data_IF_981591573432
#
_entry.id   IF_981591573432
#
_cell.length_a   1.000
_cell.length_b   1.000
_cell.length_c   1.000
_cell.angle_alpha   90.00
_cell.angle_beta   90.00
_cell.angle_gamma   90.00
#
_symmetry.space_group_name_H-M   'P 1'
#
loop_
_entity.id
_entity.type
_entity.pdbx_description
1 polymer ?
#
# COMPACT_ATOMS: atom_id res chain seq x y z
N UNK A 1 -115.23 23.09 25.78
CA UNK A 1 -113.98 23.63 25.57
C UNK A 1 -112.97 23.66 27.03
N UNK A 2 -111.15 23.55 26.49
CA UNK A 2 -110.44 22.67 25.37
C UNK A 2 -109.69 21.63 25.35
N UNK A 3 -109.09 20.97 25.05
CA UNK A 3 -108.31 20.21 25.00
C UNK A 3 -106.93 20.29 25.93
N UNK A 4 -105.78 18.76 26.57
CA UNK A 4 -104.70 19.04 25.94
C UNK A 4 -104.37 16.94 26.69
N UNK A 5 -104.21 16.35 25.46
CA UNK A 5 -103.10 15.36 25.41
C UNK A 5 -102.29 15.85 25.71
N UNK A 6 -101.28 14.91 26.68
CA UNK A 6 -99.97 15.34 27.16
C UNK A 6 -99.49 14.20 26.65
N UNK A 7 -98.29 14.90 25.41
CA UNK A 7 -97.27 13.56 24.63
C UNK A 7 -96.53 13.86 25.53
N UNK A 8 -95.59 12.97 26.02
CA UNK A 8 -94.00 13.50 26.23
C UNK A 8 -93.38 11.98 26.21
N UNK A 9 -93.39 10.96 25.50
CA UNK A 9 -92.32 9.90 24.95
C UNK A 9 -91.88 10.18 24.33
N UNK A 10 -91.89 10.57 22.96
CA UNK A 10 -91.26 10.74 21.80
C UNK A 10 -90.09 11.91 21.59
N UNK A 11 -89.91 12.96 22.77
CA UNK A 11 -88.53 14.05 22.63
C UNK A 11 -87.58 12.85 23.66
N UNK A 12 -87.84 12.15 24.57
CA UNK A 12 -86.81 11.47 25.25
C UNK A 12 -86.05 9.97 24.20
N UNK A 13 -86.60 9.52 23.60
CA UNK A 13 -86.30 8.93 22.27
C UNK A 13 -85.36 9.33 20.95
N UNK A 14 -85.64 10.42 20.35
CA UNK A 14 -84.71 11.32 19.64
C UNK A 14 -83.90 12.01 20.75
N UNK A 15 -83.60 12.53 21.67
CA UNK A 15 -82.18 12.64 22.54
C UNK A 15 -81.77 11.69 22.79
N UNK A 16 -82.30 10.53 23.16
CA UNK A 16 -81.15 9.11 23.37
C UNK A 16 -80.96 9.19 22.16
N UNK A 17 -81.52 8.85 20.81
CA UNK A 17 -80.90 8.82 19.53
C UNK A 17 -80.26 9.56 18.98
N UNK A 18 -79.97 10.88 19.41
CA UNK A 18 -79.29 11.70 19.12
C UNK A 18 -77.78 11.44 19.71
N UNK A 19 -77.70 11.40 20.91
CA UNK A 19 -76.71 11.09 21.84
C UNK A 19 -75.85 9.46 20.97
N UNK A 20 -77.16 8.27 20.92
CA UNK A 20 -75.99 7.73 20.37
C UNK A 20 -75.72 7.94 19.03
N UNK A 21 -76.10 8.19 17.92
CA UNK A 21 -75.52 8.76 16.73
C UNK A 21 -74.07 9.53 17.15
N UNK A 22 -74.73 10.48 18.08
CA UNK A 22 -72.66 11.30 18.53
C UNK A 22 -72.10 10.50 19.01
N UNK A 23 -72.21 9.62 19.81
CA UNK A 23 -71.18 8.81 20.61
C UNK A 23 -70.58 7.46 19.56
N UNK A 24 -71.43 7.25 18.48
CA UNK A 24 -70.96 6.39 17.35
C UNK A 24 -70.02 7.06 16.29
N UNK A 25 -70.33 8.58 16.16
CA UNK A 25 -69.55 9.03 14.97
C UNK A 25 -68.21 9.41 15.80
N UNK A 26 -68.53 9.62 17.16
CA UNK A 26 -66.73 9.71 17.96
C UNK A 26 -66.33 8.76 17.91
N UNK A 27 -66.70 7.07 18.53
CA UNK A 27 -66.18 6.33 18.12
C UNK A 27 -65.16 5.84 16.47
N UNK A 28 -66.56 6.10 16.05
CA UNK A 28 -66.06 5.58 14.05
C UNK A 28 -64.84 6.24 13.80
N UNK A 29 -64.72 8.02 14.33
CA UNK A 29 -63.88 9.09 14.21
C UNK A 29 -62.20 8.67 15.05
N UNK A 30 -62.44 8.12 16.40
CA UNK A 30 -61.28 7.81 16.96
C UNK A 30 -60.74 6.48 16.32
N UNK A 31 -61.58 5.21 16.09
CA UNK A 31 -60.83 4.43 15.14
C UNK A 31 -59.60 4.83 13.75
N UNK A 32 -60.32 5.48 13.38
CA UNK A 32 -60.05 6.27 11.58
C UNK A 32 -58.86 7.29 12.83
N UNK A 33 -58.75 7.72 13.00
CA UNK A 33 -57.80 8.49 13.67
C UNK A 33 -56.86 7.53 14.12
N UNK A 34 -56.69 6.59 15.08
CA UNK A 34 -55.85 5.30 15.82
C UNK A 34 -55.36 4.66 14.39
N UNK A 35 -56.14 4.55 13.49
CA UNK A 35 -55.86 3.86 12.12
C UNK A 35 -54.63 4.55 11.31
N UNK A 36 -55.00 6.02 11.45
CA UNK A 36 -53.84 7.14 10.70
C UNK A 36 -52.32 7.09 11.30
N UNK A 37 -53.21 7.34 12.66
CA UNK A 37 -51.81 7.63 13.99
C UNK A 37 -51.18 6.54 13.10
N UNK A 38 -51.48 5.25 13.40
CA UNK A 38 -50.96 4.03 13.16
C UNK A 38 -49.87 3.40 12.20
N UNK A 39 -50.73 3.83 10.78
CA UNK A 39 -50.19 4.06 9.64
C UNK A 39 -48.63 4.81 9.48
N UNK A 40 -48.70 6.33 10.03
CA UNK A 40 -48.04 7.03 10.36
C UNK A 40 -46.78 6.90 11.39
N UNK A 41 -46.87 5.86 12.05
CA UNK A 41 -45.96 5.73 13.13
C UNK A 41 -45.20 4.55 11.91
N UNK A 42 -46.00 3.34 11.40
CA UNK A 42 -45.32 2.33 10.94
C UNK A 42 -44.24 3.17 9.49
N UNK A 43 -44.67 4.04 8.82
CA UNK A 43 -44.04 4.57 7.66
C UNK A 43 -42.83 5.55 8.23
N UNK A 44 -43.03 6.04 9.45
CA UNK A 44 -41.48 6.88 9.93
C UNK A 44 -40.72 5.78 10.47
N UNK A 45 -41.25 4.35 11.09
CA UNK A 45 -40.32 3.31 12.04
C UNK A 45 -39.64 2.66 10.30
N UNK A 46 -40.81 2.53 9.33
CA UNK A 46 -39.70 1.76 8.14
C UNK A 46 -39.11 2.68 7.49
N UNK A 47 -39.03 4.25 7.28
CA UNK A 47 -37.94 4.59 7.14
C UNK A 47 -36.74 4.88 7.89
N UNK A 48 -36.93 4.95 9.25
CA UNK A 48 -35.63 4.93 10.14
C UNK A 48 -34.78 3.23 10.04
N UNK A 49 -35.78 2.76 9.75
CA UNK A 49 -34.92 1.38 9.32
C UNK A 49 -34.72 1.08 8.09
N UNK A 50 -34.99 2.05 6.98
CA UNK A 50 -34.46 1.67 5.57
C UNK A 50 -33.14 2.45 5.75
N UNK A 51 -33.08 3.85 6.26
CA UNK A 51 -31.69 4.68 6.45
C UNK A 51 -30.77 3.62 7.29
N UNK A 52 -31.18 3.01 8.54
CA UNK A 52 -30.19 2.41 8.89
C UNK A 52 -29.72 1.26 8.25
N UNK A 53 -30.45 0.79 7.17
CA UNK A 53 -29.91 -0.14 6.55
C UNK A 53 -28.99 -0.03 5.21
N UNK A 54 -29.50 1.14 4.91
CA UNK A 54 -28.38 1.95 3.75
C UNK A 54 -27.58 2.38 4.28
N UNK A 55 -26.96 2.60 5.57
CA UNK A 55 -25.39 2.69 6.18
C UNK A 55 -25.24 1.58 6.77
N UNK A 56 -25.71 0.87 7.07
CA UNK A 56 -25.12 -0.59 7.23
C UNK A 56 -24.16 -1.05 6.39
N UNK A 57 -25.56 -1.03 4.98
CA UNK A 57 -24.49 -1.68 3.61
C UNK A 57 -23.21 -1.00 3.14
N UNK A 58 -23.40 0.14 3.54
CA UNK A 58 -22.11 1.26 3.12
C UNK A 58 -20.89 0.85 3.73
N UNK A 59 -21.08 0.07 5.33
CA UNK A 59 -20.36 -0.77 6.26
C UNK A 59 -19.71 -1.97 5.59
N UNK A 60 -20.99 -2.42 5.01
CA UNK A 60 -20.45 -3.87 4.88
C UNK A 60 -19.58 -3.98 2.93
N UNK A 61 -19.96 -2.61 2.50
CA UNK A 61 -19.28 -2.50 1.36
C UNK A 61 -17.73 -2.50 1.37
N UNK A 62 -17.43 -1.47 2.55
CA UNK A 62 -16.32 -0.87 3.42
C UNK A 62 -15.83 -2.59 3.29
N UNK A 63 -16.12 -3.02 4.17
CA UNK A 63 -15.64 -3.75 5.19
C UNK A 63 -15.47 -5.37 3.77
N UNK A 64 -15.79 -5.35 2.79
CA UNK A 64 -15.84 -6.41 1.66
C UNK A 64 -14.67 -5.71 1.31
N UNK A 65 -14.25 -4.42 0.70
CA UNK A 65 -13.08 -3.72 0.24
C UNK A 65 -12.03 -3.91 1.09
N UNK A 66 -12.19 -3.71 2.27
CA UNK A 66 -10.63 -3.90 2.73
C UNK A 66 -10.53 -5.38 2.76
N UNK A 67 -11.21 -6.45 2.98
CA UNK A 67 -10.91 -7.95 3.59
C UNK A 67 -10.86 -8.43 2.31
N UNK A 68 -10.91 -7.96 1.10
CA UNK A 68 -10.69 -8.41 -0.40
C UNK A 68 -9.94 -8.02 -1.24
N UNK A 69 -8.60 -8.22 -1.57
CA UNK A 69 -7.48 -7.80 -2.25
C UNK A 69 -7.95 -7.70 -3.52
N UNK A 70 -8.78 -8.61 -4.13
CA UNK A 70 -9.38 -8.70 -5.38
C UNK A 70 -10.65 -8.33 -5.48
N UNK A 71 -10.71 -7.04 -4.65
CA UNK A 71 -12.68 -6.92 -4.88
C UNK A 71 -13.28 -5.83 -6.15
N UNK A 72 -11.98 -5.66 -6.50
CA UNK A 72 -12.39 -4.72 -7.87
C UNK A 72 -12.56 -5.53 -9.29
N UNK A 73 -11.96 -6.79 -9.49
CA UNK A 73 -11.92 -7.68 -10.15
C UNK A 73 -13.50 -8.17 -10.03
N UNK A 74 -13.62 -8.53 -8.70
CA UNK A 74 -14.43 -9.54 -8.00
C UNK A 74 -15.73 -8.43 -8.87
N UNK A 75 -15.80 -7.70 -8.26
CA UNK A 75 -17.20 -6.69 -8.72
C UNK A 75 -17.49 -6.39 -9.80
N UNK A 76 -16.57 -6.28 -10.99
CA UNK A 76 -16.43 -5.57 -12.08
C UNK A 76 -17.11 -7.34 -12.90
N UNK A 77 -16.92 -8.69 -12.41
CA UNK A 77 -17.73 -9.19 -12.66
C UNK A 77 -19.50 -9.34 -12.13
N UNK A 78 -19.68 -8.86 -11.38
CA UNK A 78 -21.10 -8.32 -11.09
C UNK A 78 -21.70 -7.00 -11.32
N UNK A 79 -20.94 -6.26 -12.12
CA UNK A 79 -21.05 -5.09 -12.41
C UNK A 79 -21.53 -3.88 -11.54
N UNK A 80 -20.72 -3.94 -10.37
CA UNK A 80 -20.46 -3.67 -9.12
C UNK A 80 -21.61 -3.40 -7.97
N UNK A 81 -22.37 -4.53 -8.61
CA UNK A 81 -23.23 -4.62 -7.10
C UNK A 81 -23.31 -5.47 -6.23
N UNK A 82 -23.72 -5.37 -4.92
CA UNK A 82 -23.33 -6.52 -4.26
C UNK A 82 -24.85 -6.55 -3.39
N UNK A 83 -25.50 -7.51 -3.12
CA UNK A 83 -26.61 -7.60 -2.08
C UNK A 83 -26.43 -8.69 -0.63
N UNK A 84 -26.49 -7.48 0.23
CA UNK A 84 -27.05 -8.13 1.68
C UNK A 84 -28.02 -8.02 2.17
N UNK A 85 -27.66 -9.61 3.34
CA UNK A 85 -28.89 -9.57 3.95
C UNK A 85 -28.94 -9.46 5.44
N UNK A 86 -29.57 -8.18 5.51
CA UNK A 86 -29.61 -7.92 7.51
C UNK A 86 -30.47 -7.89 7.71
N UNK A 87 -30.98 -8.92 9.03
CA UNK A 87 -32.35 -9.66 9.08
C UNK A 87 -33.04 -9.86 8.11
N UNK A 88 -34.57 -9.38 8.43
CA UNK A 88 -35.63 -9.98 7.18
C UNK A 88 -35.58 -8.41 6.49
N UNK A 89 -34.54 -8.38 6.02
CA UNK A 89 -34.33 -6.90 4.63
C UNK A 89 -33.43 -7.28 3.63
N UNK A 90 -33.38 -6.59 2.88
CA UNK A 90 -32.35 -6.79 1.40
C UNK A 90 -32.01 -5.20 1.58
N UNK A 91 -30.79 -5.13 1.58
CA UNK A 91 -29.54 -3.71 1.09
C UNK A 91 -29.04 -4.15 0.33
N UNK A 92 -28.94 -3.30 -0.96
CA UNK A 92 -27.72 -3.39 -1.44
C UNK A 92 -27.14 -2.11 -1.55
N UNK A 93 -26.05 -2.62 -2.20
CA UNK A 93 -24.61 -1.50 -2.56
C UNK A 93 -24.18 -1.69 -4.01
N UNK A 94 -24.05 -0.80 -4.48
CA UNK A 94 -23.75 -0.38 -6.18
C UNK A 94 -22.22 0.55 -6.14
N UNK A 95 -21.78 -0.23 -6.70
CA UNK A 95 -19.88 0.43 -6.58
C UNK A 95 -19.94 0.85 -8.27
N UNK A 96 -19.12 2.08 -8.51
CA UNK A 96 -19.08 2.72 -9.88
C UNK A 96 -17.81 3.80 -9.85
N UNK A 97 -17.33 3.33 -10.72
CA UNK A 97 -16.28 4.79 -11.15
C UNK A 97 -16.51 5.75 -11.52
N UNK A 98 -16.32 7.20 -10.87
CA UNK A 98 -17.01 8.08 -10.94
C UNK A 98 -16.36 8.93 -12.30
N UNK A 99 -14.87 8.64 -13.04
CA UNK A 99 -14.60 8.93 -14.35
C UNK A 99 -14.62 8.57 -15.24
N UNK A 100 -14.92 7.09 -15.64
CA UNK A 100 -15.21 6.13 -16.65
C UNK A 100 -16.07 5.37 -16.28
N UNK A 101 -16.98 4.48 -15.14
CA UNK A 101 -17.35 3.94 -14.90
C UNK A 101 -17.08 2.42 -14.63
N UNK A 102 -15.57 2.52 -15.08
CA UNK A 102 -14.40 1.20 -15.24
C UNK A 102 -14.04 0.85 -13.64
N UNK A 103 -14.51 0.21 -12.92
CA UNK A 103 -13.77 -0.20 -11.69
C UNK A 103 -12.72 -1.20 -11.42
N UNK A 104 -12.49 -1.94 -12.66
CA UNK A 104 -10.74 -2.08 -12.87
C UNK A 104 -9.85 -2.09 -13.52
N UNK A 105 -10.20 -0.71 -14.36
CA UNK A 105 -9.11 -0.29 -15.14
C UNK A 105 -7.42 0.34 -14.36
N UNK A 106 -7.97 1.06 -12.71
CA UNK A 106 -7.07 1.74 -12.52
C UNK A 106 -7.29 1.31 -11.03
N UNK A 107 -6.06 0.91 -9.98
CA UNK A 107 -6.15 0.53 -8.59
C UNK A 107 -6.21 1.79 -8.17
N UNK A 108 -5.76 2.65 -8.71
CA UNK A 108 -6.19 4.61 -8.20
C UNK A 108 -7.27 5.11 -7.78
N UNK A 109 -8.29 4.50 -9.10
CA UNK A 109 -9.26 5.62 -9.11
C UNK A 109 -10.29 5.44 -7.86
N UNK A 110 -10.59 6.60 -7.60
CA UNK A 110 -11.59 6.84 -6.08
C UNK A 110 -13.16 6.24 -7.35
N UNK A 111 -13.83 5.61 -5.73
CA UNK A 111 -15.18 4.63 -5.86
C UNK A 111 -16.32 5.22 -5.18
N UNK A 112 -17.37 5.27 -6.05
CA UNK A 112 -18.43 6.01 -5.41
C UNK A 112 -19.32 4.59 -5.15
N UNK A 113 -19.53 4.40 -3.67
CA UNK A 113 -20.42 3.68 -3.17
C UNK A 113 -21.92 4.23 -3.18
N UNK A 114 -22.79 3.82 -3.97
CA UNK A 114 -24.17 3.61 -3.53
C UNK A 114 -25.13 2.88 -2.98
N UNK A 115 -25.33 3.21 -1.89
CA UNK A 115 -26.45 2.11 -0.84
C UNK A 115 -27.38 2.41 -1.14
N UNK A 116 -28.62 1.32 -1.22
CA UNK A 116 -30.12 1.07 -0.96
C UNK A 116 -30.82 0.31 0.20
N UNK A 117 -30.96 0.95 1.17
CA UNK A 117 -32.26 0.30 2.32
C UNK A 117 -33.60 0.07 1.83
N UNK A 118 -34.15 -1.05 2.08
CA UNK A 118 -35.74 -1.16 1.76
C UNK A 118 -36.07 -1.58 3.14
N UNK A 119 -37.17 -1.27 3.19
CA UNK A 119 -38.10 -1.67 4.45
C UNK A 119 -39.92 -1.45 3.73
N UNK A 120 -40.64 -2.64 3.78
CA UNK A 120 -42.30 -2.06 3.74
C UNK A 120 -41.76 -1.04 1.80
N UNK A 121 -42.64 -0.39 2.11
CA UNK A 121 -42.74 0.61 0.87
C UNK A 121 -41.42 2.18 1.22
N UNK A 122 -41.36 1.73 2.16
CA UNK A 122 -39.68 3.14 2.26
C UNK A 122 -38.20 2.21 1.86
N UNK A 123 -37.94 3.37 0.81
CA UNK A 123 -36.95 3.42 0.37
C UNK A 123 -35.36 4.01 0.83
N UNK A 124 -34.39 4.12 0.95
CA UNK A 124 -33.48 5.14 1.28
C UNK A 124 -32.11 4.99 0.50
N UNK A 125 -31.99 6.07 -0.12
CA UNK A 125 -30.23 5.73 -1.06
C UNK A 125 -29.46 6.83 -0.42
N UNK A 126 -28.13 6.08 0.34
CA UNK A 126 -26.93 7.07 0.62
C UNK A 126 -25.96 6.30 -0.39
N UNK A 127 -25.11 7.81 -0.53
CA UNK A 127 -23.85 6.96 -1.41
C UNK A 127 -23.10 8.14 -0.57
N UNK A 128 -21.66 7.98 -1.02
CA UNK A 128 -20.37 8.13 -0.30
C UNK A 128 -19.24 7.49 -1.98
N UNK A 129 -18.08 8.47 -1.17
CA UNK A 129 -17.12 8.91 -2.60
C UNK A 129 -16.15 7.78 -1.42
N UNK A 130 -15.46 7.11 -2.10
CA UNK A 130 -14.13 6.53 -1.48
C UNK A 130 -13.04 6.83 -1.93
N UNK A 131 -11.77 7.42 -1.60
CA UNK A 131 -10.84 7.81 -2.00
C UNK A 131 -9.65 6.79 -1.98
N UNK A 132 -8.41 6.62 -2.44
CA UNK A 132 -7.56 5.86 -2.28
C UNK A 132 -6.27 6.58 -1.32
N UNK A 133 -6.05 6.22 -0.33
CA UNK A 133 -4.80 6.93 0.29
C UNK A 133 -3.95 5.66 -0.01
N UNK A 134 -2.55 5.74 0.12
CA UNK A 134 -1.21 5.56 0.12
C UNK A 134 -0.81 5.71 1.42
N UNK A 135 -0.21 3.88 2.05
CA UNK A 135 0.57 4.29 3.22
C UNK A 135 2.04 3.70 2.96
N UNK A 136 2.94 4.18 3.31
CA UNK A 136 4.13 3.27 3.07
C UNK A 136 4.11 1.90 4.01
N UNK A 137 4.62 1.20 3.09
CA UNK A 137 5.15 -0.33 3.44
C UNK A 137 5.58 -0.63 4.61
N UNK A 138 5.02 -1.35 5.36
CA UNK A 138 5.43 -1.84 6.72
C UNK A 138 7.19 -2.52 6.48
N UNK A 139 7.64 -2.87 5.27
CA UNK A 139 8.77 -3.48 5.03
C UNK A 139 9.83 -2.32 4.94
N UNK A 140 9.40 -0.83 4.69
CA UNK A 140 10.24 0.57 4.47
C UNK A 140 10.67 1.01 6.11
N UNK A 141 10.10 0.60 7.35
CA UNK A 141 10.27 0.53 8.71
C UNK A 141 11.43 -0.60 9.48
N UNK A 142 12.09 -1.09 8.30
CA UNK A 142 13.21 -2.29 8.75
C UNK A 142 14.51 -1.55 8.53
N UNK A 143 15.46 -2.45 8.69
CA UNK A 143 16.64 -2.20 7.98
C UNK A 143 17.09 -3.12 6.65
N UNK A 144 16.75 -4.28 6.56
CA UNK A 144 16.57 -5.47 5.69
C UNK A 144 15.51 -6.04 6.26
N UNK A 145 14.48 -6.50 5.01
CA UNK A 145 13.09 -7.37 5.06
C UNK A 145 13.44 -8.52 3.96
N UNK A 146 13.34 -9.87 4.25
CA UNK A 146 13.38 -10.82 3.36
C UNK A 146 11.92 -11.15 3.26
N UNK A 147 11.54 -11.72 2.25
CA UNK A 147 9.99 -12.28 2.32
C UNK A 147 9.54 -13.88 2.44
N UNK A 148 11.37 -14.87 1.94
CA UNK A 148 11.80 -15.65 2.30
C UNK A 148 12.63 -15.68 3.68
N UNK A 149 13.12 -16.90 3.55
CA UNK A 149 13.97 -17.19 4.60
C UNK A 149 15.66 -16.10 5.13
N UNK A 150 15.49 -15.77 6.17
CA UNK A 150 17.14 -15.26 6.43
C UNK A 150 17.85 -15.91 6.92
N UNK A 151 19.50 -16.49 6.64
CA UNK A 151 20.62 -16.97 7.59
C UNK A 151 21.75 -16.26 7.54
N UNK A 152 22.10 -16.07 8.51
CA UNK A 152 23.37 -15.17 9.31
C UNK A 152 24.15 -16.78 9.45
N UNK A 153 25.66 -16.79 8.52
CA UNK A 153 25.78 -17.80 8.45
C UNK A 153 27.04 -17.85 10.10
N UNK A 154 27.63 -19.15 10.59
CA UNK A 154 28.55 -19.18 11.43
C UNK A 154 30.12 -18.48 10.95
N UNK A 155 30.63 -17.29 12.26
CA UNK A 155 31.28 -16.29 11.96
C UNK A 155 31.20 -14.79 11.49
N UNK A 156 29.80 -15.16 10.94
CA UNK A 156 29.53 -13.51 10.16
C UNK A 156 28.70 -12.87 11.54
N UNK A 157 28.88 -11.31 11.13
CA UNK A 157 28.14 -10.41 11.97
C UNK A 157 27.21 -9.34 11.13
N UNK A 158 25.89 -9.47 11.14
CA UNK A 158 25.11 -8.37 10.57
C UNK A 158 25.04 -7.55 11.95
N UNK A 159 25.38 -6.07 11.14
CA UNK A 159 24.96 -5.12 11.90
C UNK A 159 23.63 -4.17 11.48
N UNK A 160 22.67 -3.93 12.06
CA UNK A 160 21.53 -3.06 11.96
C UNK A 160 21.02 -2.07 12.89
N UNK A 161 20.88 -0.40 12.33
CA UNK A 161 20.89 0.61 13.28
C UNK A 161 19.57 1.44 12.76
N UNK A 162 19.24 1.40 13.60
CA UNK A 162 17.67 2.82 13.80
C UNK A 162 16.62 1.93 13.24
N UNK A 163 16.61 0.35 13.07
CA UNK A 163 15.63 -0.23 12.58
C UNK A 163 15.70 -1.69 12.51
N UNK A 164 14.63 -2.56 12.86
CA UNK A 164 14.90 -4.07 13.07
C UNK A 164 15.03 -4.95 11.30
N UNK A 165 15.84 -5.87 11.92
CA UNK A 165 16.04 -6.34 10.99
C UNK A 165 14.53 -7.90 10.51
N UNK A 166 14.33 -7.72 9.76
CA UNK A 166 12.61 -8.73 9.50
C UNK A 166 13.04 -9.53 8.38
N UNK A 167 12.15 -11.02 8.60
CA UNK A 167 11.66 -11.90 7.68
C UNK A 167 9.78 -12.29 8.00
N UNK A 168 9.12 -12.41 6.98
CA UNK A 168 8.29 -13.21 6.92
C UNK A 168 8.44 -14.53 7.35
N UNK A 169 9.21 -15.22 6.99
CA UNK A 169 9.53 -16.81 7.07
C UNK A 169 10.62 -17.14 8.20
N UNK A 170 11.17 -17.92 8.29
CA UNK A 170 12.44 -18.10 9.37
C UNK A 170 13.69 -17.34 9.07
N UNK A 171 13.87 -17.05 10.56
CA UNK A 171 15.27 -16.45 10.71
C UNK A 171 16.24 -17.43 11.38
N UNK A 172 17.26 -17.59 10.60
CA UNK A 172 18.10 -18.88 11.12
C UNK A 172 20.00 -17.64 11.49
N UNK A 173 20.09 -17.44 12.90
CA UNK A 173 21.32 -17.03 13.18
C UNK A 173 21.97 -18.23 13.77
N UNK A 174 23.48 -18.24 13.31
CA UNK A 174 24.23 -18.82 13.71
C UNK A 174 25.27 -17.97 13.93
N UNK A 175 25.96 -16.64 13.39
CA UNK A 175 26.88 -16.30 13.37
C UNK A 175 26.36 -14.98 14.57
N UNK A 176 26.29 -13.63 14.36
CA UNK A 176 25.49 -12.52 15.27
C UNK A 176 24.96 -11.62 14.53
N UNK A 177 23.77 -10.86 15.08
CA UNK A 177 23.19 -9.96 15.01
C UNK A 177 23.05 -8.78 15.91
N UNK A 178 23.88 -7.23 15.47
CA UNK A 178 23.74 -6.86 16.20
C UNK A 178 22.21 -5.33 15.97
N UNK A 179 21.59 -5.36 16.98
CA UNK A 179 19.98 -4.82 16.85
C UNK A 179 18.85 -5.52 17.13
N UNK A 180 17.18 -4.91 16.80
CA UNK A 180 16.30 -5.76 16.91
C UNK A 180 16.30 -7.11 15.80
N UNK A 181 14.91 -8.02 15.61
CA UNK A 181 14.50 -8.97 15.03
C UNK A 181 13.66 -9.11 14.78
N UNK A 182 12.47 -9.31 14.04
CA UNK A 182 11.25 -9.81 13.57
C UNK A 182 11.35 -11.02 12.72
N UNK A 183 10.83 -12.03 13.03
CA UNK A 183 10.33 -13.02 12.18
C UNK A 183 9.16 -14.30 12.36
N UNK A 184 8.55 -14.95 11.35
CA UNK A 184 7.72 -15.69 11.77
C UNK A 184 8.08 -16.73 12.76
N UNK A 185 9.02 -17.05 12.30
CA UNK A 185 10.09 -17.98 13.63
C UNK A 185 11.72 -17.87 13.37
N UNK A 186 12.50 -18.15 14.53
CA UNK A 186 13.58 -18.12 14.98
C UNK A 186 14.66 -19.23 15.31
N UNK A 187 15.55 -19.52 14.56
CA UNK A 187 16.36 -20.52 14.88
C UNK A 187 17.61 -19.88 15.40
N UNK A 188 17.60 -19.70 16.88
CA UNK A 188 19.22 -19.38 17.09
C UNK A 188 20.09 -19.92 18.16
N UNK A 189 21.30 -19.95 16.75
CA UNK A 189 22.26 -20.83 17.39
C UNK A 189 23.69 -20.27 17.31
N UNK A 190 23.73 -18.49 17.41
CA UNK A 190 24.19 -17.90 17.73
C UNK A 190 23.74 -16.71 18.59
N UNK A 191 23.66 -15.37 18.42
CA UNK A 191 23.55 -14.05 19.08
C UNK A 191 22.84 -13.27 18.67
N UNK A 192 21.68 -12.68 19.21
CA UNK A 192 21.32 -11.56 18.68
C UNK A 192 20.97 -10.69 20.12
N UNK A 193 21.87 -9.12 19.78
CA UNK A 193 21.63 -8.18 21.07
C UNK A 193 20.70 -7.58 21.11
N UNK A 194 19.73 -7.38 20.17
CA UNK A 194 18.03 -6.72 20.80
C UNK A 194 17.32 -8.07 20.35
N UNK A 195 16.02 -6.72 20.94
CA UNK A 195 14.44 -7.79 20.81
C UNK A 195 14.56 -8.71 20.04
N UNK A 196 13.71 -9.66 20.38
CA UNK A 196 13.39 -11.37 19.29
C UNK A 196 11.64 -10.87 19.41
N UNK A 197 11.57 -10.48 17.89
CA UNK A 197 10.01 -10.15 18.03
C UNK A 197 9.42 -12.13 17.40
N UNK A 198 8.58 -12.39 18.06
CA UNK A 198 8.38 -14.03 17.24
C UNK A 198 6.51 -14.57 17.96
N UNK A 199 5.91 -14.63 17.32
CA UNK A 199 5.96 -14.26 15.67
C UNK A 199 5.59 -12.82 15.31
N UNK A 200 6.26 -12.03 14.66
CA UNK A 200 6.03 -11.49 14.41
C UNK A 200 5.06 -11.06 12.99
N UNK A 201 4.25 -10.09 12.75
CA UNK A 201 3.31 -10.19 11.48
C UNK A 201 3.86 -10.33 10.43
N UNK A 202 3.36 -10.56 9.18
CA UNK A 202 3.86 -10.87 7.74
C UNK A 202 3.58 -9.03 7.49
N UNK A 203 4.77 -8.60 6.71
CA UNK A 203 4.90 -7.51 5.91
C UNK A 203 4.36 -7.65 4.47
N UNK A 204 4.06 -6.35 4.17
CA UNK A 204 3.34 -6.80 3.00
C UNK A 204 4.95 -6.29 1.87
N UNK A 205 4.98 -7.15 0.69
CA UNK A 205 5.91 -6.93 -0.05
C UNK A 205 5.51 -6.08 -1.16
N UNK A 206 6.63 -5.18 -2.00
CA UNK A 206 6.03 -4.31 -2.99
C UNK A 206 5.13 -4.94 -4.21
N UNK A 207 4.45 -4.04 -4.87
CA UNK A 207 3.58 -4.62 -6.25
C UNK A 207 4.49 -5.44 -6.68
N UNK A 208 3.88 -6.40 -7.37
CA UNK A 208 4.93 -7.06 -8.49
C UNK A 208 5.13 -6.21 -9.45
N UNK A 209 4.52 -4.92 -10.10
CA UNK A 209 4.76 -4.37 -11.15
C UNK A 209 5.25 -3.49 -11.22
N UNK A 210 5.87 -2.68 -10.19
CA UNK A 210 6.79 -1.78 -9.74
C UNK A 210 8.13 -2.24 -10.67
N UNK A 211 8.86 -3.27 -10.49
CA UNK A 211 9.72 -3.05 -11.69
C UNK A 211 9.71 -2.79 -12.88
N UNK A 212 8.30 -3.15 -13.69
CA UNK A 212 7.55 -2.58 -14.88
C UNK A 212 7.44 -1.04 -15.24
N UNK A 213 6.98 -0.67 -14.10
CA UNK A 213 6.91 0.68 -13.93
C UNK A 213 8.04 1.79 -14.20
N UNK A 214 9.33 1.35 -13.18
CA UNK A 214 9.90 1.91 -13.47
C UNK A 214 10.93 1.55 -14.54
N UNK A 215 10.68 0.59 -15.27
CA UNK A 215 11.13 0.39 -16.02
C UNK A 215 10.82 0.83 -17.67
N UNK A 216 9.39 1.44 -17.72
CA UNK A 216 8.81 2.56 -18.80
C UNK A 216 9.33 3.37 -18.91
N UNK A 217 9.79 4.08 -17.84
CA UNK A 217 10.13 5.50 -17.43
C UNK A 217 12.00 4.99 -17.86
N UNK A 218 12.57 4.34 -17.77
CA UNK A 218 14.15 4.19 -18.09
C UNK A 218 14.38 4.22 -19.30
N UNK A 219 15.84 4.59 -19.46
CA UNK A 219 16.88 4.82 -20.30
C UNK A 219 17.22 3.31 -20.41
N UNK A 220 17.61 2.98 -21.98
CA UNK A 220 18.27 1.22 -21.92
C UNK A 220 19.36 1.86 -22.28
N UNK A 221 20.62 0.85 -20.92
CA UNK A 221 21.54 0.56 -20.96
C UNK A 221 22.35 -0.44 -21.62
N UNK A 222 22.85 -0.69 -22.68
CA UNK A 222 23.47 -1.49 -23.57
C UNK A 222 24.01 -2.54 -22.15
N UNK A 223 23.74 -3.58 -22.31
CA UNK A 223 24.79 -4.63 -21.40
C UNK A 223 26.28 -5.04 -21.55
N UNK A 224 26.98 -4.71 -20.71
CA UNK A 224 28.42 -5.53 -21.30
C UNK A 224 28.41 -6.35 -19.69
N UNK A 225 29.27 -7.32 -19.69
CA UNK A 225 29.17 -8.68 -18.88
C UNK A 225 30.13 -7.85 -17.22
N UNK A 226 30.91 -6.94 -17.73
CA UNK A 226 31.23 -6.64 -16.50
C UNK A 226 31.50 -5.12 -16.80
N UNK A 227 30.94 -3.77 -16.18
CA UNK A 227 30.90 -2.71 -15.89
C UNK A 227 31.65 -1.84 -15.33
N UNK A 228 33.13 -1.27 -15.45
CA UNK A 228 33.92 -0.66 -14.20
C UNK A 228 34.11 0.29 -14.64
N UNK A 229 34.53 0.85 -13.74
CA UNK A 229 35.14 2.93 -14.07
C UNK A 229 34.40 3.80 -14.81
N UNK A 230 33.06 4.14 -14.08
CA UNK A 230 31.87 4.77 -14.82
C UNK A 230 31.27 5.92 -13.76
N UNK A 231 30.77 6.54 -14.62
CA UNK A 231 29.71 7.16 -13.67
C UNK A 231 28.83 7.69 -14.56
N UNK A 232 27.27 7.41 -13.49
CA UNK A 232 26.04 7.06 -13.93
C UNK A 232 25.07 8.50 -13.53
N UNK A 233 24.99 9.44 -14.05
CA UNK A 233 23.79 10.55 -13.52
C UNK A 233 22.62 10.85 -14.63
N UNK A 234 21.70 11.59 -14.07
CA UNK A 234 20.88 12.14 -14.97
C UNK A 234 20.94 13.05 -16.40
N UNK A 235 22.13 13.33 -15.91
CA UNK A 235 23.34 14.27 -17.14
C UNK A 235 24.06 13.69 -17.96
N UNK A 236 24.64 12.40 -17.27
CA UNK A 236 25.80 11.51 -17.83
C UNK A 236 25.62 10.16 -17.69
N UNK A 237 25.14 9.74 -18.72
CA UNK A 237 25.36 8.27 -19.43
C UNK A 237 26.26 8.03 -20.27
N UNK A 238 27.32 7.04 -19.85
CA UNK A 238 28.62 7.05 -20.66
C UNK A 238 27.92 5.95 -22.46
N UNK A 239 27.12 5.03 -22.04
CA UNK A 239 26.70 4.39 -23.05
C UNK A 239 25.76 4.66 -23.99
N UNK A 240 25.08 6.07 -24.09
CA UNK A 240 23.90 6.70 -24.54
C UNK A 240 23.39 7.95 -24.19
N UNK A 241 21.86 8.07 -24.40
CA UNK A 241 21.13 9.26 -24.20
C UNK A 241 21.35 9.20 -22.39
N UNK A 242 21.09 10.47 -21.92
CA UNK A 242 20.90 10.78 -20.63
C UNK A 242 19.39 10.82 -19.62
N UNK A 243 19.29 10.34 -19.12
CA UNK A 243 17.97 9.94 -18.77
C UNK A 243 17.47 11.67 -17.76
N UNK A 244 16.10 12.19 -17.98
CA UNK A 244 16.49 13.68 -17.26
C UNK A 244 15.56 13.37 -15.85
N UNK A 245 15.17 11.95 -15.59
CA UNK A 245 14.57 11.28 -14.61
C UNK A 245 15.52 10.22 -13.60
N UNK A 246 16.89 10.21 -14.25
CA UNK A 246 17.71 9.36 -14.25
C UNK A 246 17.60 7.92 -13.84
N UNK A 247 17.11 7.53 -14.40
CA UNK A 247 16.30 5.91 -14.67
C UNK A 247 16.73 5.38 -15.62
N UNK A 248 17.69 4.53 -15.17
CA UNK A 248 18.17 3.20 -16.22
C UNK A 248 17.88 1.76 -16.30
N UNK A 249 17.84 1.46 -17.34
CA UNK A 249 17.68 0.05 -17.04
C UNK A 249 18.54 -0.88 -17.86
N UNK A 250 19.21 -1.94 -17.25
CA UNK A 250 19.94 -3.19 -18.20
C UNK A 250 19.21 -4.26 -17.98
N UNK A 251 18.95 -4.84 -19.54
CA UNK A 251 18.89 -6.20 -19.46
C UNK A 251 19.86 -6.96 -19.60
N UNK A 252 20.46 -7.83 -18.94
CA UNK A 252 21.55 -8.93 -19.04
C UNK A 252 21.21 -10.19 -19.94
N UNK A 253 19.97 -10.43 -20.17
CA UNK A 253 19.24 -11.54 -21.27
C UNK A 253 19.63 -12.98 -20.48
N UNK A 254 19.69 -12.91 -18.91
CA UNK A 254 20.09 -14.23 -18.51
C UNK A 254 21.43 -14.06 -17.92
N UNK A 255 22.44 -13.27 -18.40
CA UNK A 255 24.14 -13.71 -18.24
C UNK A 255 24.19 -12.83 -16.83
N UNK A 256 25.31 -13.42 -15.87
CA UNK A 256 25.74 -12.76 -15.21
C UNK A 256 26.40 -10.93 -15.46
N UNK A 257 26.23 -10.24 -14.37
CA UNK A 257 26.62 -8.40 -14.69
C UNK A 257 27.26 -8.27 -13.31
N UNK A 258 28.44 -8.39 -13.67
CA UNK A 258 29.19 -7.00 -12.77
C UNK A 258 29.84 -5.89 -12.74
N UNK A 259 29.19 -5.27 -11.61
CA UNK A 259 29.46 -3.69 -11.32
C UNK A 259 30.60 -3.51 -10.14
N UNK A 260 31.60 -2.75 -10.58
CA UNK A 260 32.51 -2.00 -9.89
C UNK A 260 33.06 -0.99 -10.32
N UNK A 261 34.18 -0.13 -9.00
CA UNK A 261 34.51 1.31 -9.48
C UNK A 261 33.74 1.99 -10.07
N UNK A 262 32.32 2.01 -9.51
CA UNK A 262 31.27 2.89 -10.03
C UNK A 262 30.49 3.74 -9.18
N UNK A 263 30.04 5.55 -9.90
CA UNK A 263 29.89 6.35 -8.90
C UNK A 263 28.09 6.18 -9.65
N UNK A 264 27.17 6.10 -9.24
CA UNK A 264 25.68 6.21 -9.89
C UNK A 264 25.16 7.06 -8.92
N UNK A 265 24.34 8.06 -9.39
CA UNK A 265 23.21 9.16 -8.62
C UNK A 265 21.90 8.74 -9.93
N UNK A 266 21.48 8.04 -9.82
CA UNK A 266 20.09 7.63 -10.15
C UNK A 266 19.66 6.56 -9.64
N UNK A 267 18.24 5.73 -10.40
CA UNK A 267 17.50 4.61 -10.08
C UNK A 267 17.93 3.90 -10.96
N UNK A 268 19.17 2.60 -10.83
CA UNK A 268 19.05 1.33 -11.76
C UNK A 268 18.36 0.31 -11.92
N UNK A 269 17.70 -0.04 -12.55
CA UNK A 269 16.79 -1.33 -12.95
C UNK A 269 18.31 -2.09 -13.36
N UNK A 270 17.92 -3.42 -13.13
CA UNK A 270 18.80 -4.75 -13.52
C UNK A 270 17.60 -5.79 -13.77
N UNK A 271 17.55 -6.29 -15.33
CA UNK A 271 16.65 -7.57 -15.37
C UNK A 271 17.82 -8.68 -15.89
N UNK A 272 18.16 -9.79 -15.10
CA UNK A 272 18.66 -10.98 -14.74
C UNK A 272 18.23 -12.22 -15.29
N UNK A 273 16.95 -12.12 -16.14
CA UNK A 273 16.55 -13.68 -16.49
C UNK A 273 16.63 -14.79 -15.97
N UNK A 274 17.17 -14.80 -15.30
CA UNK A 274 17.96 -16.14 -14.16
C UNK A 274 19.13 -15.67 -14.06
N UNK A 275 19.95 -14.99 -14.68
CA UNK A 275 21.55 -14.30 -14.15
C UNK A 275 21.50 -14.10 -12.90
N UNK A 276 22.72 -13.70 -12.03
CA UNK A 276 23.12 -13.02 -11.40
C UNK A 276 23.78 -11.61 -11.33
N UNK A 277 23.63 -10.74 -10.13
CA UNK A 277 23.99 -9.42 -10.57
C UNK A 277 25.07 -9.22 -9.47
N UNK A 278 26.38 -8.81 -9.42
CA UNK A 278 27.11 -8.88 -8.08
C UNK A 278 28.02 -7.24 -8.69
N UNK A 279 27.08 -6.75 -6.99
CA UNK A 279 28.06 -5.54 -7.07
C UNK A 279 29.27 -5.07 -5.89
N UNK A 280 30.69 -5.26 -6.37
CA UNK A 280 31.57 -5.23 -5.86
C UNK A 280 32.66 -4.25 -5.63
N UNK A 281 33.75 -4.87 -4.57
CA UNK A 281 34.88 -3.68 -4.33
C UNK A 281 34.54 -2.37 -4.38
N UNK A 282 34.31 -1.50 -4.76
CA UNK A 282 34.14 0.17 -4.64
C UNK A 282 33.05 0.26 -5.63
N UNK A 283 32.02 0.68 -4.72
CA UNK A 283 30.47 1.49 -5.81
C UNK A 283 29.75 2.53 -5.06
N UNK A 284 29.49 3.89 -5.26
CA UNK A 284 28.48 4.39 -4.80
C UNK A 284 27.73 4.98 -4.93
N UNK A 285 26.58 4.32 -4.96
CA UNK A 285 24.86 4.34 -5.40
C UNK A 285 24.20 5.35 -4.34
N UNK A 286 23.18 6.57 -4.92
CA UNK A 286 22.41 7.47 -4.41
C UNK A 286 21.44 7.31 -5.10
N UNK A 287 20.30 7.72 -4.81
CA UNK A 287 19.14 8.02 -5.70
C UNK A 287 19.34 9.18 -6.08
N UNK A 288 18.64 9.81 -7.45
CA UNK A 288 18.82 11.14 -8.01
C UNK A 288 17.53 12.06 -7.65
N UNK A 289 16.27 11.41 -7.26
CA UNK A 289 15.06 11.90 -6.78
C UNK A 289 14.82 11.56 -5.69
N UNK A 290 14.28 12.03 -4.31
CA UNK A 290 14.48 11.34 -3.10
C UNK A 290 12.81 10.15 -2.98
N UNK A 291 12.04 10.77 -4.08
CA UNK A 291 11.11 9.70 -4.25
C UNK A 291 11.31 8.25 -5.03
N UNK A 292 12.51 8.19 -5.60
CA UNK A 292 12.81 7.00 -6.28
C UNK A 292 13.75 6.06 -5.45
N UNK A 293 13.50 4.84 -5.92
CA UNK A 293 14.44 3.54 -5.16
C UNK A 293 15.55 3.77 -6.11
N UNK A 294 17.27 3.29 -5.38
CA UNK A 294 18.22 3.83 -6.28
C UNK A 294 18.73 2.23 -6.94
N UNK A 295 18.29 1.15 -6.25
CA UNK A 295 18.39 -0.12 -7.00
C UNK A 295 17.52 -1.22 -7.17
N UNK A 296 17.00 -1.56 -8.44
CA UNK A 296 15.93 -2.44 -8.43
C UNK A 296 16.31 -3.59 -8.97
N UNK A 297 16.52 -4.82 -8.24
CA UNK A 297 17.31 -5.76 -8.90
C UNK A 297 16.07 -7.54 -9.34
N UNK A 298 15.68 -7.21 -10.64
CA UNK A 298 14.53 -8.35 -10.95
C UNK A 298 15.67 -9.61 -11.43
N UNK A 299 15.81 -10.18 -9.90
CA UNK A 299 16.50 -11.26 -10.16
C UNK A 299 17.45 -11.52 -8.57
N UNK A 300 18.24 -12.15 -9.30
CA UNK A 300 19.15 -12.35 -7.34
C UNK A 300 20.39 -11.80 -7.68
N UNK A 301 20.64 -11.06 -6.51
CA UNK A 301 21.82 -10.06 -6.10
C UNK A 301 22.78 -10.62 -4.90
N UNK A 302 23.97 -10.04 -5.67
CA UNK A 302 24.84 -10.14 -4.52
C UNK A 302 25.88 -9.48 -4.30
N UNK A 303 25.60 -8.94 -2.83
CA UNK A 303 26.54 -7.29 -2.78
C UNK A 303 28.32 -7.78 -2.05
N UNK A 304 29.23 -7.79 -2.63
CA UNK A 304 30.41 -7.69 -2.25
C UNK A 304 31.45 -6.53 -2.30
N UNK A 305 30.67 -5.22 -1.80
CA UNK A 305 31.37 -4.40 -1.37
C UNK A 305 32.50 -4.31 -0.11
N UNK A 306 33.38 -3.31 -0.14
CA UNK A 306 34.72 -3.40 0.71
C UNK A 306 35.01 -2.53 1.42
N UNK A 307 33.56 -2.00 1.83
CA UNK A 307 33.47 -0.58 2.72
C UNK A 307 34.09 -0.56 4.14
N UNK A 308 34.96 -1.56 4.45
CA UNK A 308 35.66 -1.08 5.39
C UNK A 308 37.09 -1.01 5.10
N UNK A 309 37.62 -1.14 4.26
CA UNK A 309 38.57 -1.27 3.85
C UNK A 309 39.17 -0.28 2.43
N UNK A 310 38.01 -0.13 1.64
CA UNK A 310 38.58 0.73 0.33
C UNK A 310 37.32 1.84 0.81
N UNK A 311 37.88 2.74 -0.08
CA UNK A 311 37.18 4.09 -0.43
C UNK A 311 36.97 4.25 -2.25
N UNK A 312 35.63 4.65 -2.77
CA UNK A 312 35.89 5.43 -4.22
C UNK A 312 36.53 5.98 -4.66
N UNK A 313 38.05 5.62 -4.75
CA UNK A 313 39.53 6.42 -4.93
C UNK A 313 39.20 6.85 -6.32
N UNK A 314 38.97 7.61 -7.04
CA UNK A 314 39.84 7.98 -8.36
C UNK A 314 41.12 7.61 -8.69
N UNK A 315 42.31 8.08 -7.31
CA UNK A 315 43.50 7.67 -8.08
C UNK A 315 43.65 6.49 -8.37
N UNK A 316 43.05 5.45 -7.59
CA UNK A 316 42.83 4.13 -7.63
C UNK A 316 42.18 3.36 -8.95
N UNK A 317 41.26 3.88 -9.10
CA UNK A 317 40.16 3.87 -10.11
C UNK A 317 41.11 4.36 -11.93
N UNK A 318 41.27 5.39 -11.65
CA UNK A 318 42.07 5.89 -12.68
C UNK A 318 41.30 6.82 -13.82
N UNK A 319 39.83 6.94 -12.19
CA UNK A 319 38.72 7.83 -13.43
C UNK A 319 38.30 8.90 -12.86
N UNK A 320 37.62 9.82 -13.23
CA UNK A 320 37.03 11.18 -12.84
C UNK A 320 35.54 10.78 -12.62
N UNK A 321 35.15 10.66 -10.94
CA UNK A 321 33.83 10.28 -10.49
C UNK A 321 32.79 11.58 -10.22
N UNK A 322 33.36 12.87 -9.96
CA UNK A 322 32.81 13.84 -10.16
C UNK A 322 33.43 15.15 -11.46
N UNK A 323 33.09 14.57 -13.10
CA UNK A 323 33.69 15.54 -13.89
C UNK A 323 31.80 16.46 -14.46
N UNK A 324 32.88 17.39 -14.93
CA UNK A 324 31.28 18.12 -15.35
C UNK A 324 29.85 17.62 -15.61
N UNK A 325 28.92 17.74 -15.78
CA UNK A 325 27.70 16.57 -16.01
C UNK A 325 27.57 16.08 -14.87
N UNK A 326 28.55 15.89 -13.89
CA UNK A 326 28.11 14.55 -13.02
C UNK A 326 28.82 15.38 -11.46
N UNK A 327 28.31 16.44 -10.82
CA UNK A 327 28.76 17.26 -9.44
C UNK A 327 28.45 16.35 -8.47
N UNK A 328 29.28 16.04 -6.95
CA UNK A 328 29.35 15.95 -6.11
C UNK A 328 29.21 16.77 -5.26
N UNK A 329 28.08 16.88 -4.00
CA UNK A 329 27.86 17.51 -3.52
C UNK A 329 27.48 19.11 -4.31
N UNK A 330 27.20 19.25 -5.56
CA UNK A 330 27.45 20.20 -6.16
C UNK A 330 29.04 20.93 -6.79
N UNK A 331 29.79 20.11 -6.72
CA UNK A 331 31.37 20.46 -7.18
C UNK A 331 31.33 19.54 -8.48
N UNK A 332 32.53 20.08 -9.21
CA UNK A 332 32.60 19.01 -10.13
C UNK A 332 34.17 19.65 -10.43
N UNK A 333 34.97 18.91 -11.09
CA UNK A 333 36.18 18.92 -11.52
C UNK A 333 36.91 18.27 -12.88
N UNK A 334 38.34 18.40 -13.05
CA UNK A 334 38.45 17.55 -14.10
C UNK A 334 39.99 16.73 -13.66
N UNK A 335 40.68 16.17 -12.75
CA UNK A 335 41.67 15.92 -11.73
C UNK A 335 40.99 14.21 -11.29
N UNK A 336 42.12 13.61 -10.83
CA UNK A 336 41.47 12.33 -10.17
C UNK A 336 42.17 11.97 -9.08
N UNK A 337 41.88 13.25 -8.10
CA UNK A 337 42.04 13.40 -7.05
C UNK A 337 41.39 12.70 -5.52
N UNK A 338 40.36 13.04 -6.07
CA UNK A 338 39.04 12.95 -5.34
C UNK A 338 38.51 11.49 -4.62
N UNK A 339 37.88 11.50 -3.41
CA UNK A 339 37.60 10.30 -2.57
C UNK A 339 36.12 10.25 -2.39
N UNK A 340 35.44 9.52 -2.61
CA UNK A 340 33.97 9.28 -1.99
C UNK A 340 33.62 7.71 -1.19
N UNK A 341 32.64 8.21 -0.61
CA UNK A 341 31.79 6.73 0.12
C UNK A 341 31.82 5.58 -0.49
N UNK A 342 32.23 4.22 -0.29
CA UNK A 342 31.89 3.04 -0.40
C UNK A 342 30.60 2.86 0.56
N UNK A 343 29.68 3.10 -0.74
CA UNK A 343 28.35 2.60 0.34
C UNK A 343 27.10 2.74 -0.83
N UNK A 344 26.02 2.40 -0.52
CA UNK A 344 24.60 1.98 -1.28
C UNK A 344 23.84 3.26 -0.47
N UNK A 345 23.12 4.33 -1.20
CA UNK A 345 21.90 4.97 0.28
C UNK A 345 20.56 4.46 -0.50
N UNK A 346 19.87 4.68 -0.11
CA UNK A 346 18.55 4.55 -0.33
C UNK A 346 17.53 3.13 -0.38
N UNK A 347 16.76 3.19 -1.02
CA UNK A 347 15.93 1.92 -0.85
C UNK A 347 16.15 0.72 -2.73
N UNK A 348 16.96 -0.23 -1.95
CA UNK A 348 17.00 -1.46 -2.68
C UNK A 348 16.31 -2.61 -2.37
N UNK A 349 15.80 -2.47 -3.87
CA UNK A 349 14.51 -4.12 -4.22
C UNK A 349 15.03 -4.92 -4.50
N UNK A 350 15.02 -6.08 -4.50
CA UNK A 350 15.31 -7.28 -4.78
C UNK A 350 14.42 -8.21 -5.20
N UNK A 351 13.90 -9.09 -6.02
CA UNK A 351 12.38 -9.92 -6.85
C UNK A 351 12.97 -11.25 -6.25
N UNK A 352 14.34 -11.33 -6.08
CA UNK A 352 15.26 -13.48 -6.49
C UNK A 352 15.57 -13.19 -4.96
N UNK A 353 16.98 -13.16 -4.37
CA UNK A 353 17.48 -13.50 -3.71
C UNK A 353 18.32 -12.75 -3.73
N UNK A 354 19.16 -12.75 -2.10
CA UNK A 354 20.22 -11.52 -1.80
C UNK A 354 21.54 -12.05 -0.87
N UNK A 355 22.42 -11.79 -1.45
CA UNK A 355 23.82 -12.31 -0.53
C UNK A 355 24.56 -10.95 -0.30
N UNK A 356 24.90 -11.09 0.97
CA UNK A 356 25.79 -10.07 1.62
C UNK A 356 27.09 -10.93 1.66
N UNK A 357 28.67 -10.72 0.94
CA UNK A 357 29.25 -11.51 0.76
C UNK A 357 30.68 -11.00 1.58
N UNK A 358 30.07 -9.48 1.88
CA UNK A 358 31.65 -8.62 2.45
C UNK A 358 31.25 -7.62 3.38
N UNK A 359 32.25 -6.80 3.98
CA UNK A 359 31.72 -5.51 4.96
C UNK A 359 31.38 -4.55 3.66
N UNK A 360 29.89 -4.65 3.21
CA UNK A 360 28.76 -3.68 2.34
C UNK A 360 28.02 -3.36 3.49
N UNK A 361 28.14 -1.70 3.35
CA UNK A 361 27.22 -0.77 3.87
C UNK A 361 26.48 0.14 2.96
N UNK A 362 25.80 -0.12 3.67
CA UNK A 362 24.10 0.23 2.94
C UNK A 362 23.55 1.07 4.36
N UNK A 363 23.54 2.28 3.49
CA UNK A 363 22.29 3.48 4.89
C UNK A 363 21.11 3.66 3.63
N UNK A 364 20.12 2.90 4.28
CA UNK A 364 18.82 3.05 3.36
C UNK A 364 17.71 1.80 3.86
N UNK A 365 16.95 1.22 3.30
CA UNK A 365 16.16 -0.47 3.53
C UNK A 365 16.69 -1.20 2.19
N UNK A 366 16.92 -2.28 2.34
CA UNK A 366 16.78 -3.63 1.68
C UNK A 366 15.14 -4.15 1.73
N UNK A 367 14.94 -4.11 0.50
CA UNK A 367 13.68 -5.39 0.33
C UNK A 367 13.84 -6.32 -0.35
N UNK A 368 13.67 -7.52 0.20
CA UNK A 368 14.10 -9.24 -1.14
C UNK A 368 12.81 -9.37 -0.68
N UNK A 369 12.70 -9.76 -1.67
CA UNK A 369 11.26 -10.86 -1.77
C UNK A 369 11.05 -12.19 -1.78
N UNK A 370 12.78 -12.70 -2.08
CA UNK A 370 13.24 -14.20 -1.91
C UNK A 370 13.72 -14.21 -0.57
N UNK A 371 14.85 -15.20 -0.68
CA UNK A 371 15.81 -15.53 0.79
C UNK A 371 16.62 -14.77 0.74
N UNK A 372 17.47 -13.87 2.06
CA UNK A 372 18.56 -13.39 2.33
C UNK A 372 19.50 -14.06 2.88
N UNK A 373 20.63 -14.21 2.78
CA UNK A 373 22.06 -14.67 2.99
C UNK A 373 23.33 -13.67 3.90
N UNK A 374 23.53 -13.88 4.72
CA UNK A 374 24.64 -13.00 5.58
C UNK A 374 26.00 -13.80 5.62
N UNK A 375 26.93 -13.86 4.63
CA UNK A 375 27.93 -14.61 4.20
C UNK A 375 29.69 -13.83 5.40
N UNK A 376 29.35 -12.78 5.36
CA UNK A 376 30.22 -12.02 6.03
C UNK A 376 29.63 -10.85 7.28
N UNK A 377 30.13 -9.32 7.22
CA UNK A 377 30.05 -8.64 8.01
C UNK A 377 29.38 -7.24 7.67
N UNK A 378 28.30 -7.41 7.16
CA UNK A 378 27.77 -6.36 5.96
C UNK A 378 27.06 -5.36 7.34
N UNK A 379 27.42 -4.08 7.52
CA UNK A 379 26.31 -3.10 8.17
C UNK A 379 24.87 -2.20 7.44
N UNK A 380 24.32 -2.29 7.35
CA UNK A 380 22.55 -1.54 7.28
C UNK A 380 22.20 -0.85 8.59
N UNK A 381 21.99 0.66 7.97
CA UNK A 381 21.87 1.67 8.43
C UNK A 381 20.22 2.36 8.30
N UNK A 382 19.22 1.75 8.70
CA UNK A 382 18.42 2.62 8.28
C UNK A 382 18.40 4.21 7.89
N UNK A 383 17.51 4.71 6.72
CA UNK A 383 16.78 6.37 6.67
C UNK A 383 15.73 6.11 6.58
N UNK A 384 15.12 7.10 8.19
CA UNK A 384 14.09 6.88 8.28
C UNK A 384 13.13 7.73 7.81
N UNK A 385 13.59 8.59 6.35
CA UNK A 385 13.21 9.44 5.59
C UNK A 385 12.41 8.44 4.26
N UNK A 386 12.42 7.45 3.83
CA UNK A 386 11.67 6.36 3.28
C UNK A 386 10.61 5.75 4.21
N UNK A 387 10.44 6.08 5.27
CA UNK A 387 8.96 5.92 5.66
C UNK A 387 8.00 7.45 5.74
N UNK A 388 8.48 8.38 5.76
CA UNK A 388 8.08 9.26 5.69
C UNK A 388 7.77 10.02 4.14
N UNK A 389 8.29 9.48 3.52
CA UNK A 389 8.36 9.50 1.73
C UNK A 389 9.18 8.20 1.11
N UNK A 390 7.54 7.49 0.98
CA UNK A 390 7.95 6.83 0.65
C UNK A 390 8.55 6.60 -0.77
N UNK A 391 9.53 5.72 -1.76
CA UNK A 391 9.69 5.80 -2.99
C UNK A 391 8.01 5.89 -3.47
N UNK A 392 8.02 5.96 -5.17
CA UNK A 392 6.78 5.75 -5.51
C UNK A 392 6.82 4.06 -5.86
N UNK A 393 5.76 3.51 -5.61
CA UNK A 393 5.39 2.13 -5.99
C UNK A 393 5.17 1.47 -4.54
N UNK A 394 6.08 1.85 -3.81
CA UNK A 394 6.59 1.61 -1.95
C UNK A 394 5.65 1.26 -1.53
N UNK A 395 4.14 1.72 -1.36
CA UNK A 395 3.25 1.98 -0.94
C UNK A 395 2.23 0.97 -1.00
N UNK A 396 1.34 0.48 0.24
CA UNK A 396 -0.11 -0.27 0.42
C UNK A 396 -1.13 0.93 -0.07
N UNK A 397 -2.06 0.39 -0.90
CA UNK A 397 -3.74 1.54 -0.97
C UNK A 397 -4.36 0.73 -0.18
N UNK A 398 -5.19 1.79 0.57
CA UNK A 398 -6.31 1.55 1.31
C UNK A 398 -7.85 2.47 0.84
N UNK A 399 -8.83 1.75 0.65
CA UNK A 399 -9.72 3.04 0.44
C UNK A 399 -10.46 3.71 1.42
N UNK A 400 -10.69 4.62 1.37
CA UNK A 400 -10.84 5.51 3.18
C UNK A 400 -12.11 6.29 2.55
N UNK A 401 -13.56 6.60 3.16
CA UNK A 401 -14.08 7.37 3.09
C UNK A 401 -13.89 8.96 3.55
N UNK A 402 -13.77 9.32 1.90
CA UNK A 402 -13.55 10.68 1.46
C UNK A 402 -14.40 11.58 2.55
N UNK A 403 -13.77 12.18 3.10
CA UNK A 403 -14.21 13.23 4.03
C UNK A 403 -15.06 14.60 3.53
N UNK A 404 -16.46 14.12 4.06
CA UNK A 404 -17.53 15.23 4.01
C UNK A 404 -18.23 14.91 2.56
N UNK A 405 -18.05 13.66 2.24
CA UNK A 405 -19.17 13.16 0.83
C UNK A 405 -20.33 12.45 1.32
N UNK A 406 -20.55 12.23 2.25
CA UNK A 406 -21.73 11.47 2.55
C UNK A 406 -22.69 12.43 2.07
N UNK A 407 -23.82 11.86 1.26
CA UNK A 407 -24.94 12.40 0.56
C UNK A 407 -26.31 11.75 0.66
N UNK A 408 -27.45 11.88 0.66
CA UNK A 408 -28.58 11.22 0.26
C UNK A 408 -29.00 11.44 -0.91
N UNK A 409 -28.72 10.32 -1.61
CA UNK A 409 -29.54 10.25 -2.80
C UNK A 409 -30.49 10.00 -3.26
N UNK A 410 -31.05 10.59 -4.18
CA UNK A 410 -32.59 10.25 -5.14
C UNK A 410 -32.10 9.57 -6.16
N UNK A 411 -33.74 8.51 -6.14
CA UNK A 411 -33.76 8.37 -8.21
C UNK A 411 -33.74 9.09 -9.30
#
# INVERSE_FOLDING_TARGET
MPHAKRHSDGTVYVSVLATTVLVGIIAIAAVGMTRAQGRSARLDSDWSTAQLQAQNAIEGGLYLIHTNENWRDMLDSYNGTLGFYIGSSIATVVITDPADGDIANSPDDDVLLTATGTKGAARHKTQVTLEVIHEPLEALATCLHAGGNVTVYFGCILDVDGAPLSTNATLTVSGGVFGDVGAASIINLGWISGTETVPAPAKDLPDPEVAQEYQDLAETIPYVSIMETFVLTPMLNPWGAASPDGVYVIDTGGQNLVIKGARIRGTLIIRTHGGEVTIQDAVFMRPFRVDYPTLIVDGDLVLKLKSDTDLLDEADWGVNFNPPGAPYLGGSDTDTDDTYPNELRGLIHVTGNLSLESYTHVNGVIICEGAATIKDSPIIVHDPSLVTNPPEGYTTRKMQIAPGSWRQAVD
#
